data_IF_721994150911
#
_entry.id   IF_721994150911
#
_cell.length_a   1.000
_cell.length_b   1.000
_cell.length_c   1.000
_cell.angle_alpha   90.00
_cell.angle_beta   90.00
_cell.angle_gamma   90.00
#
_symmetry.space_group_name_H-M   'P 1'
#
loop_
_entity.id
_entity.type
_entity.pdbx_description
1 polymer ?
#
# COMPACT_ATOMS: atom_id res chain seq x y z
N UNK A 1 -55.18 49.40 42.58
CA UNK A 1 -55.75 50.25 41.50
C UNK A 1 -55.32 49.00 40.16
N UNK A 2 -55.95 49.39 38.99
CA UNK A 2 -55.99 49.10 37.68
C UNK A 2 -54.54 48.71 37.20
N UNK A 3 -54.15 47.44 36.69
CA UNK A 3 -54.04 46.78 35.54
C UNK A 3 -53.43 47.43 34.33
N UNK A 4 -52.39 46.75 33.85
CA UNK A 4 -52.11 46.36 32.63
C UNK A 4 -50.95 45.00 32.82
N UNK A 5 -50.64 43.99 31.72
CA UNK A 5 -51.07 43.80 30.43
C UNK A 5 -50.10 44.30 29.39
N UNK A 6 -49.65 44.02 28.45
CA UNK A 6 -49.28 42.57 27.69
C UNK A 6 -47.78 42.58 27.14
N UNK A 7 -46.85 42.01 26.91
CA UNK A 7 -47.32 40.42 26.81
C UNK A 7 -45.84 39.37 27.21
N UNK A 8 -45.77 38.50 26.00
CA UNK A 8 -44.76 37.88 26.11
C UNK A 8 -43.10 38.14 25.37
N UNK A 9 -42.10 37.85 26.04
CA UNK A 9 -41.33 37.17 24.91
C UNK A 9 -40.27 36.66 25.26
N UNK A 10 -40.02 34.78 25.61
CA UNK A 10 -38.29 34.60 26.06
C UNK A 10 -37.61 34.09 24.88
N UNK A 11 -36.30 34.55 24.97
CA UNK A 11 -35.62 34.13 22.99
C UNK A 11 -34.19 33.67 23.79
N UNK A 12 -34.42 32.47 23.98
CA UNK A 12 -33.14 31.53 24.68
C UNK A 12 -31.97 31.06 23.15
N UNK A 13 -31.45 32.21 22.81
CA UNK A 13 -30.48 32.17 21.70
C UNK A 13 -29.22 30.87 22.22
N UNK A 14 -29.44 29.88 22.36
CA UNK A 14 -28.76 28.72 22.47
C UNK A 14 -27.94 28.34 21.19
N UNK A 15 -27.03 29.22 20.86
CA UNK A 15 -25.92 28.48 19.94
C UNK A 15 -25.46 27.61 19.80
N UNK A 16 -26.54 26.72 19.36
CA UNK A 16 -26.05 24.63 19.34
C UNK A 16 -25.05 24.45 18.00
N UNK A 17 -23.52 25.10 18.05
CA UNK A 17 -23.02 24.79 17.29
C UNK A 17 -22.81 23.20 16.72
N UNK A 18 -23.88 22.72 15.67
CA UNK A 18 -23.42 20.95 15.60
C UNK A 18 -22.84 21.26 14.53
N UNK A 19 -21.41 20.60 14.72
CA UNK A 19 -20.19 20.28 13.91
C UNK A 19 -20.68 18.77 13.34
N UNK A 20 -21.25 18.57 11.66
CA UNK A 20 -22.02 17.92 11.18
C UNK A 20 -20.54 17.02 10.36
N UNK A 21 -20.59 15.97 10.50
CA UNK A 21 -19.34 15.06 10.46
C UNK A 21 -19.61 15.02 8.33
N UNK A 22 -18.20 15.66 7.72
CA UNK A 22 -18.53 15.83 6.10
C UNK A 22 -18.51 14.05 5.93
N UNK A 23 -19.60 13.60 5.36
CA UNK A 23 -19.53 12.42 4.70
C UNK A 23 -19.52 12.52 3.27
N UNK A 24 -18.16 12.55 2.81
CA UNK A 24 -18.00 13.11 1.92
C UNK A 24 -17.93 11.77 0.61
N UNK A 25 -18.30 11.85 -0.39
CA UNK A 25 -19.59 11.61 -1.63
C UNK A 25 -18.54 10.55 -2.23
N UNK A 26 -19.07 9.52 -2.76
CA UNK A 26 -19.31 8.71 -3.95
C UNK A 26 -19.40 10.32 -4.93
N UNK A 27 -19.31 9.57 -6.27
CA UNK A 27 -19.73 10.55 -7.71
C UNK A 27 -19.91 9.26 -8.61
N UNK A 28 -21.19 8.68 -8.80
CA UNK A 28 -21.89 8.02 -9.85
C UNK A 28 -21.78 9.01 -11.00
N UNK A 29 -21.42 8.68 -12.38
CA UNK A 29 -21.51 9.23 -13.20
C UNK A 29 -22.53 9.58 -13.90
N UNK A 30 -24.03 8.51 -13.69
CA UNK A 30 -24.97 9.40 -14.17
C UNK A 30 -26.05 9.93 -13.23
N UNK A 31 -25.70 10.97 -12.67
CA UNK A 31 -26.71 12.03 -11.95
C UNK A 31 -26.39 12.95 -12.39
N UNK A 32 -27.59 14.06 -12.40
CA UNK A 32 -27.82 14.76 -13.53
C UNK A 32 -26.99 16.30 -13.31
N UNK A 33 -25.10 16.72 -12.78
CA UNK A 33 -24.81 17.58 -12.53
C UNK A 33 -24.91 18.64 -11.61
N UNK A 34 -25.98 17.92 -10.73
CA UNK A 34 -26.10 18.50 -9.45
C UNK A 34 -25.61 18.77 -8.30
N UNK A 35 -23.96 18.59 -8.30
CA UNK A 35 -23.16 18.20 -7.59
C UNK A 35 -21.86 18.80 -7.97
N UNK A 36 -20.98 20.18 -7.91
CA UNK A 36 -20.15 20.64 -8.42
C UNK A 36 -18.70 20.10 -8.03
N UNK A 37 -17.82 19.96 -8.59
CA UNK A 37 -16.59 19.30 -8.31
C UNK A 37 -15.32 19.44 -7.40
N UNK A 38 -15.72 18.54 -6.58
CA UNK A 38 -14.11 19.03 -4.86
C UNK A 38 -12.90 19.25 -5.58
N UNK A 39 -12.85 19.68 -6.49
CA UNK A 39 -11.30 19.02 -7.05
C UNK A 39 -10.64 19.18 -8.46
N UNK A 40 -11.53 20.01 -8.96
CA UNK A 40 -11.07 20.93 -10.61
C UNK A 40 -10.82 19.78 -11.64
N UNK A 41 -10.75 18.79 -11.46
CA UNK A 41 -10.05 16.92 -12.25
C UNK A 41 -11.26 17.11 -13.47
N UNK A 42 -11.07 16.47 -14.44
CA UNK A 42 -11.71 15.71 -15.27
C UNK A 42 -12.83 14.72 -14.89
N UNK A 43 -13.93 14.40 -15.47
CA UNK A 43 -14.32 13.06 -14.80
C UNK A 43 -13.86 12.08 -15.09
N UNK A 44 -14.73 11.17 -13.83
CA UNK A 44 -13.71 9.88 -14.32
C UNK A 44 -14.07 8.85 -15.61
N UNK A 45 -13.43 8.53 -16.22
CA UNK A 45 -13.03 7.84 -17.50
C UNK A 45 -13.53 6.10 -17.04
N UNK A 46 -14.84 5.73 -16.63
CA UNK A 46 -14.90 4.75 -16.89
C UNK A 46 -15.72 4.35 -19.02
N UNK A 47 -16.03 2.44 -18.43
CA UNK A 47 -17.20 2.44 -19.40
C UNK A 47 -18.70 2.81 -19.09
N UNK A 48 -19.87 3.02 -19.71
CA UNK A 48 -20.87 3.43 -19.92
C UNK A 48 -21.60 1.63 -19.61
N UNK A 49 -20.68 0.98 -19.33
CA UNK A 49 -21.06 -0.87 -18.40
C UNK A 49 -20.63 -0.44 -17.21
N UNK A 50 -20.27 0.10 -16.19
CA UNK A 50 -19.43 0.58 -15.09
C UNK A 50 -20.31 1.71 -14.40
N UNK A 51 -21.29 1.03 -13.65
CA UNK A 51 -21.55 1.92 -12.56
C UNK A 51 -21.49 2.34 -10.99
N UNK A 52 -21.00 3.60 -10.71
CA UNK A 52 -20.74 3.16 -9.14
C UNK A 52 -21.41 3.26 -8.19
N UNK A 53 -21.28 1.96 -7.02
CA UNK A 53 -22.49 1.61 -6.10
C UNK A 53 -22.35 2.12 -4.88
N UNK A 54 -21.20 2.51 -4.49
CA UNK A 54 -20.76 3.18 -3.47
C UNK A 54 -19.15 3.95 -3.80
N UNK A 55 -18.91 4.41 -2.82
CA UNK A 55 -17.37 4.66 -2.10
C UNK A 55 -17.08 5.41 -0.81
N UNK A 56 -15.43 4.73 -0.54
CA UNK A 56 -15.26 5.11 0.89
C UNK A 56 -14.40 6.10 0.24
N UNK A 57 -14.71 7.68 1.20
CA UNK A 57 -13.52 8.56 1.34
C UNK A 57 -12.56 7.96 1.64
N UNK A 58 -11.17 8.82 1.41
CA UNK A 58 -9.77 8.88 2.33
C UNK A 58 -9.73 9.19 3.85
N UNK A 59 -9.27 8.61 4.85
CA UNK A 59 -9.31 8.75 5.83
C UNK A 59 -8.80 9.85 6.28
N UNK A 60 -7.53 10.83 5.43
CA UNK A 60 -6.46 11.41 5.57
C UNK A 60 -6.13 12.23 4.53
N UNK A 61 -5.49 13.03 3.94
CA UNK A 61 -5.00 13.83 2.69
C UNK A 61 -3.37 13.00 2.25
N UNK A 62 -3.42 11.73 3.02
CA UNK A 62 -2.59 10.58 2.07
C UNK A 62 -2.75 9.84 0.72
N UNK A 63 -1.40 9.66 0.37
CA UNK A 63 -1.34 9.10 -0.71
C UNK A 63 -2.25 7.16 -0.47
N UNK A 64 -3.11 7.22 -1.64
CA UNK A 64 -3.48 5.60 -1.59
C UNK A 64 -3.02 5.11 -2.37
N UNK A 65 -2.23 4.06 -2.13
CA UNK A 65 -0.97 3.10 -3.18
C UNK A 65 -1.75 1.98 -3.76
N UNK A 66 -2.90 1.02 -2.54
CA UNK A 66 -3.00 -0.31 -3.39
C UNK A 66 -3.94 -0.64 -1.96
N UNK A 67 -4.47 -2.01 -2.84
CA UNK A 67 -5.89 -2.72 -2.32
C UNK A 67 -5.29 -4.27 -2.18
N UNK A 68 -5.32 -4.96 -0.96
CA UNK A 68 -5.59 -6.47 -1.00
C UNK A 68 -7.17 -6.98 -0.15
N UNK A 69 -7.39 -7.80 -0.76
CA UNK A 69 -8.93 -8.47 -0.46
C UNK A 69 -9.11 -9.67 0.46
N UNK A 70 -9.31 -10.11 1.16
CA UNK A 70 -9.83 -11.51 1.60
C UNK A 70 -11.42 -11.56 2.87
N UNK A 71 -11.80 -12.21 2.27
CA UNK A 71 -13.42 -12.44 2.74
C UNK A 71 -14.37 -11.54 2.45
N UNK A 72 -14.68 -10.42 3.77
CA UNK A 72 -15.50 -9.54 3.33
C UNK A 72 -15.02 -8.24 3.79
N UNK A 73 -13.50 -7.93 3.41
CA UNK A 73 -13.03 -7.14 3.79
C UNK A 73 -11.82 -6.58 2.52
N UNK A 74 -11.55 -5.07 2.27
CA UNK A 74 -10.81 -4.58 1.55
C UNK A 74 -10.07 -4.04 2.31
N UNK A 75 -8.52 -3.88 2.37
CA UNK A 75 -7.20 -3.24 3.19
C UNK A 75 -6.96 -2.21 2.18
N UNK A 76 -6.61 -1.11 2.50
CA UNK A 76 -6.75 0.02 1.30
C UNK A 76 -4.93 0.62 1.99
N UNK A 77 -3.96 0.59 1.12
CA UNK A 77 -2.69 1.06 1.69
C UNK A 77 -2.53 2.51 1.49
N UNK A 78 -1.56 2.96 2.07
CA UNK A 78 -1.79 4.34 2.30
C UNK A 78 0.24 4.93 2.70
N UNK A 79 0.01 6.08 2.59
CA UNK A 79 1.43 6.71 2.71
C UNK A 79 1.98 6.52 4.32
N UNK A 80 0.30 6.96 5.10
CA UNK A 80 0.49 7.29 6.40
C UNK A 80 -0.34 6.04 7.21
N UNK A 81 -0.12 4.63 6.21
CA UNK A 81 -0.94 3.80 7.28
C UNK A 81 -1.61 2.77 6.35
N UNK A 82 -3.06 2.18 6.68
CA UNK A 82 -3.74 1.40 6.45
C UNK A 82 -5.02 1.52 6.49
N UNK A 83 -6.10 1.53 5.59
CA UNK A 83 -7.89 1.71 6.14
C UNK A 83 -8.20 -0.13 5.51
N UNK A 84 -8.96 -0.58 6.55
CA UNK A 84 -9.68 -1.92 6.36
C UNK A 84 -11.26 -1.27 6.52
N UNK A 85 -12.02 -1.75 5.06
CA UNK A 85 -12.95 -1.34 4.44
C UNK A 85 -13.86 -2.58 4.44
N UNK A 86 -15.20 -3.15 5.47
CA UNK A 86 -16.47 -3.99 5.20
C UNK A 86 -17.13 -3.52 3.85
N UNK A 87 -16.95 -5.07 2.57
CA UNK A 87 -17.17 -4.77 1.53
C UNK A 87 -17.92 -6.09 1.57
N UNK A 88 -18.80 -6.55 2.40
CA UNK A 88 -19.93 -7.38 2.63
C UNK A 88 -21.01 -6.95 2.02
N UNK A 89 -20.80 -5.43 2.12
CA UNK A 89 -22.94 -4.75 1.28
C UNK A 89 -21.76 -4.42 0.17
N UNK A 90 -21.66 -4.04 -1.27
CA UNK A 90 -20.60 -3.32 -1.99
C UNK A 90 -21.94 -1.92 -2.42
N UNK A 91 -23.19 -1.81 -2.00
CA UNK A 91 -23.82 -1.05 -2.23
C UNK A 91 -24.02 0.03 -0.93
N UNK A 92 -23.14 -0.34 0.13
CA UNK A 92 -23.03 0.34 1.58
C UNK A 92 -21.57 -0.02 2.19
N UNK A 93 -20.68 -0.11 1.29
CA UNK A 93 -19.07 -0.19 2.21
C UNK A 93 -18.97 0.95 2.90
N UNK A 94 -17.78 0.54 3.86
CA UNK A 94 -17.95 0.79 5.22
C UNK A 94 -16.50 0.88 5.96
N UNK A 95 -15.97 2.32 6.12
CA UNK A 95 -14.50 1.98 6.78
C UNK A 95 -14.70 1.15 8.04
N UNK A 96 -14.29 0.38 8.88
CA UNK A 96 -14.22 -0.05 10.09
C UNK A 96 -13.36 0.08 10.84
N UNK A 97 -11.73 0.11 9.91
CA UNK A 97 -11.02 0.66 10.67
C UNK A 97 -9.76 1.48 10.09
N UNK A 98 -8.85 2.34 10.79
CA UNK A 98 -7.57 2.45 10.03
C UNK A 98 -6.27 2.98 11.38
N UNK A 99 -5.79 2.28 10.56
CA UNK A 99 -4.30 1.92 11.45
C UNK A 99 -3.22 3.28 10.46
N UNK A 100 -2.76 3.87 11.84
CA UNK A 100 -1.74 4.53 11.31
C UNK A 100 -0.51 4.24 11.20
N UNK A 101 0.27 4.32 10.29
CA UNK A 101 1.70 3.69 10.45
C UNK A 101 2.99 4.44 9.84
N UNK A 102 3.31 5.43 9.58
CA UNK A 102 3.74 6.10 9.00
C UNK A 102 5.30 5.36 8.55
N UNK A 103 5.53 5.52 7.10
CA UNK A 103 6.55 4.10 6.38
C UNK A 103 6.56 5.39 4.86
N UNK A 104 5.85 6.00 4.69
CA UNK A 104 5.70 5.73 2.63
C UNK A 104 5.45 4.63 2.15
N UNK A 105 5.30 4.49 0.61
CA UNK A 105 4.56 3.60 -0.40
C UNK A 105 3.10 2.70 0.60
N UNK A 106 2.97 1.93 1.26
CA UNK A 106 2.56 1.76 1.94
C UNK A 106 1.41 0.33 1.75
N UNK A 107 1.76 -0.02 -0.14
CA UNK A 107 1.29 -0.96 -0.73
C UNK A 107 0.84 -2.31 0.31
N UNK A 108 0.31 -3.43 -0.10
CA UNK A 108 -0.22 -4.35 0.52
C UNK A 108 -0.78 -5.76 -0.05
N UNK A 109 -0.29 -6.55 0.98
CA UNK A 109 -0.96 -8.33 0.72
C UNK A 109 -1.51 -8.42 1.40
N UNK A 110 -2.58 -9.45 1.98
CA UNK A 110 -3.27 -10.43 2.83
C UNK A 110 -3.31 -11.58 2.85
N UNK A 111 -2.91 -12.45 4.01
CA UNK A 111 -3.00 -14.01 3.81
C UNK A 111 -3.46 -14.73 5.12
N UNK A 112 -4.76 -15.37 5.17
CA UNK A 112 -5.39 -15.89 6.31
C UNK A 112 -5.10 -15.01 7.73
N UNK A 113 -5.58 -13.48 7.57
CA UNK A 113 -5.68 -12.48 8.51
C UNK A 113 -3.91 -11.81 9.01
N UNK A 114 -3.29 -12.22 7.94
CA UNK A 114 -1.90 -11.47 7.99
C UNK A 114 -1.75 -10.61 7.10
N UNK A 115 -2.16 -8.98 7.77
CA UNK A 115 -1.44 -8.14 6.62
C UNK A 115 0.22 -7.82 6.33
N UNK A 116 0.54 -8.18 5.67
CA UNK A 116 1.92 -7.09 5.18
C UNK A 116 2.06 -5.85 4.60
N UNK A 117 3.09 -5.33 4.42
CA UNK A 117 3.05 -3.27 4.54
C UNK A 117 3.89 -2.94 3.99
N UNK A 118 4.30 -2.49 2.46
CA UNK A 118 5.66 -2.21 2.55
C UNK A 118 6.37 -0.52 3.36
N UNK A 119 7.09 -0.94 3.26
CA UNK A 119 8.11 0.37 3.88
C UNK A 119 9.15 1.00 2.59
N UNK A 120 9.39 1.78 1.82
CA UNK A 120 10.26 2.84 0.94
C UNK A 120 10.85 4.11 1.60
N UNK A 121 10.21 4.37 2.60
CA UNK A 121 10.57 5.77 2.71
C UNK A 121 11.36 5.87 4.69
N UNK A 122 12.82 6.09 4.27
CA UNK A 122 13.74 5.64 5.39
C UNK A 122 12.96 6.26 6.80
N UNK A 123 12.91 5.35 7.90
CA UNK A 123 12.47 5.16 9.12
C UNK A 123 13.07 5.25 10.25
N UNK A 124 12.96 6.45 11.29
CA UNK A 124 13.66 6.17 12.48
C UNK A 124 13.92 4.88 13.08
N UNK A 125 12.59 4.05 13.30
CA UNK A 125 12.59 2.97 14.17
C UNK A 125 11.36 1.87 13.35
N UNK A 126 11.33 0.79 13.52
CA UNK A 126 10.46 -0.59 13.10
C UNK A 126 8.86 -0.21 12.91
N UNK A 127 8.91 0.49 14.50
CA UNK A 127 7.29 0.39 14.96
C UNK A 127 6.54 1.99 14.08
N UNK A 128 5.25 1.80 14.19
CA UNK A 128 4.37 2.58 13.56
C UNK A 128 4.29 4.01 14.09
N UNK A 129 4.55 4.32 14.84
CA UNK A 129 5.04 5.38 15.37
C UNK A 129 6.57 6.37 15.40
N UNK A 130 7.04 5.40 14.35
CA UNK A 130 8.31 5.83 13.37
C UNK A 130 8.05 7.26 12.74
N UNK A 131 9.21 8.39 12.65
CA UNK A 131 9.20 8.84 11.95
C UNK A 131 10.14 8.81 10.89
N UNK A 132 9.91 9.70 9.35
CA UNK A 132 10.59 9.96 8.13
C UNK A 132 12.02 10.76 8.91
N UNK A 133 13.25 9.90 7.92
CA UNK A 133 14.46 10.39 8.73
C UNK A 133 15.35 10.32 7.22
N UNK A 134 16.40 11.30 7.32
CA UNK A 134 17.42 11.34 6.16
C UNK A 134 17.80 9.75 5.72
N UNK A 135 17.31 9.22 4.69
CA UNK A 135 18.36 8.24 3.90
C UNK A 135 20.10 8.04 4.49
N UNK A 136 20.24 8.96 4.75
CA UNK A 136 22.01 8.95 5.22
C UNK A 136 21.93 8.51 6.78
N UNK A 137 20.98 8.23 7.34
CA UNK A 137 21.03 7.80 8.55
C UNK A 137 21.52 6.20 8.67
N UNK A 138 22.44 5.85 9.63
CA UNK A 138 23.14 4.64 9.71
C UNK A 138 21.90 3.79 10.47
N UNK A 139 20.96 4.07 11.18
CA UNK A 139 20.07 3.30 11.86
C UNK A 139 18.79 3.17 11.52
N UNK A 140 18.58 3.65 10.47
CA UNK A 140 17.06 4.00 9.24
C UNK A 140 16.63 2.57 9.16
N UNK A 141 15.46 2.32 9.57
CA UNK A 141 14.88 1.33 8.82
C UNK A 141 13.68 1.40 7.48
N UNK A 142 13.56 0.27 7.17
CA UNK A 142 12.85 0.30 5.68
C UNK A 142 12.28 -1.34 5.30
N UNK A 143 11.61 -1.73 4.83
CA UNK A 143 11.28 -2.94 4.95
C UNK A 143 9.59 -3.24 5.10
N UNK A 144 9.19 -4.91 5.18
CA UNK A 144 7.86 -5.16 5.07
C UNK A 144 7.60 -5.50 7.07
N UNK A 145 6.60 -4.45 7.07
CA UNK A 145 5.57 -4.34 8.87
C UNK A 145 4.83 -5.79 8.59
N UNK A 146 4.80 -6.51 9.25
CA UNK A 146 3.63 -7.43 9.54
C UNK A 146 2.57 -7.29 10.76
N UNK A 147 1.20 -7.57 10.12
CA UNK A 147 0.05 -7.08 11.47
C UNK A 147 -0.90 -8.57 11.14
N UNK A 148 -1.21 -8.68 12.65
CA UNK A 148 -2.54 -9.36 12.73
C UNK A 148 -3.77 -8.98 12.42
N UNK A 149 -4.88 -8.54 11.63
CA UNK A 149 -5.68 -8.03 11.17
C UNK A 149 -6.80 -8.42 11.00
N UNK A 150 -7.00 -10.21 11.76
CA UNK A 150 -7.90 -10.85 12.29
C UNK A 150 -9.30 -10.38 12.88
N UNK A 151 -9.01 -9.56 14.01
CA UNK A 151 -10.22 -8.21 13.87
C UNK A 151 -9.90 -6.97 14.25
N UNK A 152 -10.89 -5.93 13.04
CA UNK A 152 -10.25 -5.06 12.98
C UNK A 152 -10.01 -4.33 13.93
N UNK A 153 -11.08 -4.33 15.04
CA UNK A 153 -10.79 -3.31 16.66
C UNK A 153 -9.40 -3.60 16.90
N UNK A 154 -8.75 -4.53 16.61
CA UNK A 154 -7.79 -5.05 17.75
C UNK A 154 -6.44 -5.37 17.16
N UNK A 155 -6.17 -5.00 15.88
CA UNK A 155 -4.77 -4.62 14.70
C UNK A 155 -4.08 -4.97 15.71
N UNK A 156 -2.84 -5.48 15.79
CA UNK A 156 -1.59 -5.98 16.09
C UNK A 156 -0.55 -5.66 15.45
N UNK A 157 0.42 -5.05 15.03
CA UNK A 157 2.08 -5.15 14.80
C UNK A 157 2.90 -6.38 15.57
N UNK A 158 3.31 -7.20 14.80
CA UNK A 158 3.77 -8.47 14.61
C UNK A 158 4.95 -8.84 14.52
N UNK A 159 5.79 -8.26 13.72
CA UNK A 159 7.08 -7.90 13.04
C UNK A 159 7.06 -6.71 11.85
N UNK A 160 8.84 -6.21 11.91
CA UNK A 160 9.08 -5.56 10.51
C UNK A 160 10.59 -6.44 10.34
N UNK A 161 10.41 -6.82 8.74
CA UNK A 161 11.56 -7.32 8.83
C UNK A 161 12.25 -6.17 7.92
N UNK A 162 13.53 -5.70 8.43
CA UNK A 162 14.46 -4.87 7.58
C UNK A 162 15.01 -5.72 6.37
N UNK A 163 15.17 -4.61 5.25
CA UNK A 163 15.86 -4.68 3.80
C UNK A 163 16.26 -4.00 3.33
N UNK A 164 17.98 -4.40 2.49
CA UNK A 164 18.53 -3.79 2.27
C UNK A 164 17.92 -2.16 1.35
N UNK A 165 17.30 -2.52 0.46
CA UNK A 165 16.76 -1.43 -0.61
C UNK A 165 15.13 -0.99 -0.08
N UNK A 166 14.31 -1.09 1.17
CA UNK A 166 13.34 -1.39 1.79
C UNK A 166 12.19 -2.40 0.79
N UNK A 167 11.18 -1.77 1.28
CA UNK A 167 10.13 -2.04 0.32
C UNK A 167 9.27 -1.29 -0.43
N UNK A 168 9.31 -1.24 -1.63
CA UNK A 168 8.26 -0.40 -2.77
C UNK A 168 7.14 -1.43 -3.05
N UNK A 169 7.48 -2.40 -3.60
CA UNK A 169 5.83 -3.36 -3.61
C UNK A 169 6.41 -4.31 -3.32
N UNK A 170 5.16 -5.41 -2.79
CA UNK A 170 5.71 -7.18 -2.36
C UNK A 170 4.92 -8.16 -2.91
N UNK A 171 4.90 -9.25 -2.82
CA UNK A 171 4.11 -10.61 -3.71
C UNK A 171 4.29 -11.28 -2.68
N UNK A 172 3.40 -11.94 -2.44
CA UNK A 172 3.14 -13.05 -1.54
C UNK A 172 3.22 -14.70 -2.46
N UNK A 173 4.03 -15.24 -1.92
CA UNK A 173 4.61 -16.21 -2.82
C UNK A 173 3.71 -18.15 -2.18
N UNK A 174 3.21 -18.32 -1.68
CA UNK A 174 2.71 -19.55 -1.08
C UNK A 174 3.31 -20.81 -1.34
N UNK A 175 4.21 -21.26 0.20
CA UNK A 175 5.04 -22.97 -0.15
C UNK A 175 4.06 -23.66 0.16
N UNK A 176 2.97 -23.37 1.13
CA UNK A 176 2.19 -24.62 2.02
C UNK A 176 3.00 -25.03 3.24
N UNK A 177 2.39 -26.11 3.70
CA UNK A 177 3.26 -26.88 5.17
C UNK A 177 3.08 -25.69 6.04
N UNK A 178 1.89 -24.20 6.10
CA UNK A 178 2.44 -23.21 7.11
C UNK A 178 3.40 -22.03 6.78
N UNK A 179 4.09 -22.54 5.58
CA UNK A 179 5.01 -21.37 5.56
C UNK A 179 4.36 -20.74 3.68
N UNK A 180 4.43 -19.19 4.29
CA UNK A 180 4.36 -18.46 3.09
C UNK A 180 5.87 -17.55 2.80
N UNK A 181 6.04 -17.36 2.36
CA UNK A 181 7.04 -16.00 1.64
C UNK A 181 6.59 -14.64 0.90
N UNK A 182 7.35 -13.93 0.97
CA UNK A 182 6.86 -12.84 0.23
C UNK A 182 8.12 -12.49 -0.67
N UNK A 183 8.03 -12.09 -1.72
CA UNK A 183 8.90 -11.47 -2.74
C UNK A 183 8.75 -9.44 -2.97
N UNK A 184 10.12 -9.41 -2.19
CA UNK A 184 10.24 -7.98 -1.84
C UNK A 184 10.93 -7.29 -3.35
N UNK A 185 10.10 -6.51 -3.87
CA UNK A 185 10.67 -5.77 -4.47
C UNK A 185 10.71 -4.37 -4.06
N UNK A 186 12.39 -3.96 -4.72
CA UNK A 186 12.49 -2.44 -4.56
C UNK A 186 14.01 -2.14 -4.39
N UNK A 187 14.63 -0.70 -5.14
CA UNK A 187 15.41 -0.72 -5.89
C UNK A 187 15.72 0.85 -6.23
N UNK A 188 16.99 1.38 -5.62
CA UNK A 188 17.22 2.87 -6.04
C UNK A 188 16.32 3.35 -7.03
N UNK A 189 15.55 4.61 -6.63
CA UNK A 189 14.51 5.27 -7.43
C UNK A 189 15.38 6.37 -7.20
N UNK A 190 15.55 7.24 -6.17
CA UNK A 190 16.12 8.52 -6.24
C UNK A 190 17.52 8.83 -5.07
N UNK A 191 17.51 9.70 -5.50
CA UNK A 191 18.52 10.08 -4.16
C UNK A 191 18.22 10.04 -2.61
N UNK A 192 17.07 10.11 -2.24
CA UNK A 192 16.48 9.93 -1.10
C UNK A 192 16.07 8.86 -0.38
N UNK A 193 16.37 7.86 -1.21
CA UNK A 193 16.08 6.37 -1.36
C UNK A 193 17.44 5.31 -1.27
N UNK A 194 18.31 6.18 -1.56
CA UNK A 194 19.64 5.14 -1.46
C UNK A 194 20.38 5.65 0.12
N UNK A 195 19.67 4.92 0.90
CA UNK A 195 20.57 4.91 2.07
C UNK A 195 21.89 4.04 2.08
N UNK A 196 22.31 4.06 3.01
CA UNK A 196 23.69 2.96 3.60
C UNK A 196 23.20 1.75 3.57
N UNK A 197 22.45 1.09 3.44
CA UNK A 197 22.29 0.07 2.96
C UNK A 197 21.93 -0.43 1.51
N UNK A 198 20.64 0.56 0.86
CA UNK A 198 20.75 0.52 -0.49
C UNK A 198 21.90 1.17 -1.26
N UNK A 199 22.10 -0.06 -2.25
CA UNK A 199 23.27 0.63 -3.54
C UNK A 199 22.43 1.35 -4.76
N UNK A 200 23.06 2.17 -5.28
CA UNK A 200 22.58 2.41 -7.11
C UNK A 200 22.62 1.23 -7.57
N UNK A 201 21.58 0.79 -8.48
CA UNK A 201 21.73 -0.72 -8.80
C UNK A 201 21.60 -2.03 -8.30
N UNK A 202 20.80 -1.75 -6.85
CA UNK A 202 20.78 -2.88 -6.57
C UNK A 202 20.52 -3.97 -7.23
N UNK A 203 19.96 -4.00 -8.18
CA UNK A 203 19.70 -5.42 -9.42
C UNK A 203 19.52 -6.67 -8.47
N UNK A 204 18.41 -6.92 -7.71
CA UNK A 204 17.99 -7.87 -6.42
C UNK A 204 16.54 -7.47 -6.13
N UNK A 205 15.71 -8.60 -5.86
CA UNK A 205 14.97 -8.81 -4.67
C UNK A 205 15.34 -9.20 -3.87
N UNK A 206 14.95 -8.73 -2.35
CA UNK A 206 14.72 -9.95 -0.70
C UNK A 206 13.69 -10.77 -0.51
N UNK A 207 14.07 -11.64 -0.43
CA UNK A 207 12.74 -12.74 0.23
C UNK A 207 12.84 -12.97 1.45
N UNK A 208 11.80 -12.61 1.97
CA UNK A 208 11.40 -12.94 3.60
C UNK A 208 10.49 -14.41 3.33
N UNK A 209 10.66 -15.30 4.17
CA UNK A 209 10.39 -16.14 4.69
C UNK A 209 9.37 -15.68 6.22
N UNK A 210 8.17 -16.50 5.86
CA UNK A 210 7.23 -15.74 6.99
C UNK A 210 6.62 -17.67 7.31
N UNK A 211 6.60 -17.89 9.11
CA UNK A 211 6.49 -18.87 9.65
C UNK A 211 4.81 -19.03 10.13
N UNK A 212 3.48 -19.41 9.53
CA UNK A 212 2.57 -18.87 9.78
C UNK A 212 2.31 -18.85 11.13
N UNK A 213 2.49 -20.21 11.57
CA UNK A 213 2.01 -20.54 13.57
C UNK A 213 3.41 -19.86 13.84
N UNK A 214 4.11 -18.90 13.70
CA UNK A 214 5.66 -18.01 14.43
C UNK A 214 5.44 -16.70 13.58
N UNK A 215 4.99 -16.37 13.06
CA UNK A 215 5.07 -14.77 12.12
C UNK A 215 5.92 -14.14 12.59
N UNK A 216 5.89 -13.71 14.21
CA UNK A 216 7.17 -13.17 14.70
C UNK A 216 8.20 -13.60 14.45
N UNK A 217 8.90 -14.43 13.68
CA UNK A 217 9.86 -15.16 13.16
C UNK A 217 10.27 -14.87 11.70
N UNK A 218 9.58 -13.75 11.21
CA UNK A 218 9.75 -13.67 10.07
C UNK A 218 11.00 -12.92 9.55
N UNK A 219 11.60 -13.48 8.21
CA UNK A 219 13.43 -12.67 8.13
C UNK A 219 13.76 -13.28 6.46
N UNK A 220 14.84 -12.24 6.35
CA UNK A 220 15.16 -11.98 5.10
C UNK A 220 16.03 -13.87 4.79
N UNK A 221 15.58 -14.41 3.99
CA UNK A 221 15.92 -15.77 3.87
C UNK A 221 17.31 -15.68 2.42
N UNK A 222 16.94 -14.80 1.44
CA UNK A 222 17.49 -14.56 0.31
C UNK A 222 17.72 -13.41 -0.64
N UNK A 223 18.75 -13.07 -1.19
CA UNK A 223 18.39 -11.82 -2.02
C UNK A 223 18.88 -12.37 -3.19
N UNK A 224 18.42 -12.61 -4.25
CA UNK A 224 18.16 -13.70 -5.14
C UNK A 224 18.44 -12.05 -6.37
N UNK A 225 19.52 -12.14 -6.93
CA UNK A 225 19.83 -11.01 -8.26
C UNK A 225 18.37 -11.20 -9.71
N UNK A 226 18.19 -10.44 -10.11
CA UNK A 226 17.56 -10.06 -11.48
C UNK A 226 18.37 -9.66 -12.60
N UNK A 227 18.84 -11.00 -12.73
CA UNK A 227 19.90 -11.23 -13.60
C UNK A 227 19.26 -10.54 -15.01
N UNK A 228 20.14 -10.18 -15.81
CA UNK A 228 19.22 -10.04 -17.12
C UNK A 228 18.72 -8.70 -17.59
N UNK A 229 18.27 -7.82 -16.23
CA UNK A 229 17.80 -6.39 -16.28
C UNK A 229 18.87 -5.64 -16.44
N UNK A 230 18.68 -4.90 -17.79
CA UNK A 230 19.50 -3.60 -17.66
C UNK A 230 18.64 -2.59 -17.58
N UNK A 231 20.09 -1.88 -16.89
CA UNK A 231 19.71 -0.51 -16.31
C UNK A 231 18.71 0.51 -17.15
N UNK A 232 17.62 0.85 -16.36
CA UNK A 232 16.36 1.47 -16.71
C UNK A 232 16.81 3.03 -16.65
N UNK A 233 16.59 3.64 -17.83
CA UNK A 233 17.09 5.58 -18.28
C UNK A 233 15.44 6.00 -17.82
N UNK A 234 15.54 6.87 -16.18
CA UNK A 234 14.32 7.62 -16.45
C UNK A 234 13.68 8.73 -17.36
N UNK A 235 14.45 8.96 -18.56
CA UNK A 235 14.36 9.61 -19.57
C UNK A 235 13.24 9.51 -20.13
N UNK A 236 13.23 8.02 -20.47
CA UNK A 236 12.41 7.35 -20.93
C UNK A 236 10.58 7.53 -20.50
N UNK A 237 10.12 7.64 -19.62
CA UNK A 237 8.97 7.92 -18.94
C UNK A 237 8.53 9.22 -19.48
N UNK A 238 7.37 9.21 -20.05
CA UNK A 238 6.06 10.23 -20.12
C UNK A 238 6.36 11.36 -19.54
N UNK A 239 6.41 11.08 -18.28
CA UNK A 239 6.60 12.24 -17.31
C UNK A 239 8.28 12.29 -16.90
N UNK A 240 8.32 13.24 -17.09
CA UNK A 240 9.66 13.59 -17.31
C UNK A 240 10.03 13.90 -15.07
N UNK A 241 10.82 13.27 -14.68
CA UNK A 241 10.87 13.62 -12.84
C UNK A 241 12.34 13.78 -12.96
N UNK A 242 12.70 14.60 -12.62
CA UNK A 242 14.27 15.09 -12.78
C UNK A 242 14.69 14.31 -11.35
N UNK A 243 13.82 13.77 -9.87
CA UNK A 243 14.39 13.16 -9.04
C UNK A 243 14.70 11.94 -9.35
N UNK A 244 14.43 11.27 -10.48
CA UNK A 244 14.80 9.96 -10.50
C UNK A 244 16.29 9.75 -11.06
N UNK A 245 16.62 8.46 -10.47
CA UNK A 245 18.35 7.78 -11.51
C UNK A 245 17.79 6.66 -11.79
N UNK A 246 18.86 6.35 -13.20
CA UNK A 246 19.11 5.30 -13.43
C UNK A 246 18.92 4.54 -12.80
N UNK A 247 18.55 3.17 -12.86
CA UNK A 247 18.70 2.25 -11.84
C UNK A 247 18.14 0.52 -12.24
N UNK A 248 17.99 -0.68 -11.72
CA UNK A 248 17.68 -1.82 -11.71
C UNK A 248 17.29 -2.70 -10.92
N UNK A 249 16.26 -3.85 -11.12
CA UNK A 249 15.41 -4.60 -10.37
C UNK A 249 14.39 -4.99 -10.82
N UNK A 250 13.46 -5.20 -10.33
CA UNK A 250 11.78 -5.29 -10.80
C UNK A 250 10.81 -4.59 -10.01
N UNK A 251 9.82 -4.02 -10.47
CA UNK A 251 8.57 -3.74 -9.98
C UNK A 251 7.22 -4.62 -9.52
N UNK A 252 6.61 -5.11 -10.22
CA UNK A 252 6.01 -5.52 -10.04
C UNK A 252 6.29 -7.45 -10.29
N UNK A 253 5.50 -8.24 -8.95
CA UNK A 253 5.91 -9.61 -9.51
C UNK A 253 4.54 -10.22 -9.57
N UNK A 254 3.78 -11.72 -9.86
CA UNK A 254 3.07 -11.97 -9.98
C UNK A 254 3.16 -13.68 -9.44
N UNK A 255 2.68 -14.11 -8.79
CA UNK A 255 2.64 -15.57 -8.56
C UNK A 255 1.50 -16.61 -8.95
N UNK A 256 1.98 -16.86 -9.61
CA UNK A 256 0.83 -18.49 -10.01
C UNK A 256 1.48 -19.82 -9.22
N UNK A 257 1.03 -19.83 -8.21
CA UNK A 257 1.64 -20.77 -7.03
C UNK A 257 1.24 -22.28 -7.60
N UNK A 258 0.10 -22.24 -8.45
CA UNK A 258 -0.27 -24.07 -8.81
C UNK A 258 0.50 -24.72 -9.91
N UNK A 259 1.08 -23.61 -10.48
CA UNK A 259 2.35 -24.54 -11.60
C UNK A 259 3.86 -23.79 -10.61
N UNK A 260 3.92 -23.57 -9.86
CA UNK A 260 5.24 -23.33 -9.10
C UNK A 260 6.47 -21.71 -9.89
N UNK A 261 5.46 -20.91 -11.00
CA UNK A 261 5.68 -19.54 -11.61
C UNK A 261 5.39 -18.24 -11.09
N UNK A 262 6.64 -17.44 -11.42
CA UNK A 262 6.21 -15.96 -10.74
C UNK A 262 6.92 -15.65 -12.42
N UNK A 263 5.77 -14.32 -12.88
CA UNK A 263 5.69 -13.39 -13.70
C UNK A 263 6.42 -12.15 -13.13
N UNK A 264 7.72 -11.35 -13.51
CA UNK A 264 7.50 -10.38 -12.72
C UNK A 264 7.76 -8.89 -14.16
N UNK A 265 7.76 -7.80 -13.57
CA UNK A 265 7.81 -6.19 -14.56
C UNK A 265 9.32 -5.95 -13.98
N UNK A 266 10.11 -6.36 -14.65
CA UNK A 266 11.45 -5.88 -14.06
C UNK A 266 11.84 -4.25 -15.01
N UNK A 267 11.53 -3.80 -14.73
CA UNK A 267 11.22 -2.21 -15.61
C UNK A 267 11.54 -2.43 -17.42
N UNK A 268 13.24 -2.59 -17.58
CA UNK A 268 13.26 -2.55 -19.21
C UNK A 268 13.20 -3.84 -19.72
N UNK A 269 12.17 -5.06 -18.74
CA UNK A 269 12.21 -6.18 -19.16
C UNK A 269 11.56 -7.29 -18.39
N UNK A 270 10.57 -7.83 -19.53
CA UNK A 270 9.48 -8.87 -18.63
C UNK A 270 10.32 -10.30 -18.40
N UNK A 271 10.35 -10.78 -17.01
CA UNK A 271 10.39 -12.63 -16.83
C UNK A 271 9.47 -13.58 -16.57
N UNK A 272 9.67 -14.77 -16.39
CA UNK A 272 8.88 -15.58 -16.30
C UNK A 272 10.03 -16.12 -15.11
N UNK A 273 9.69 -16.85 -13.87
CA UNK A 273 10.59 -17.57 -13.06
C UNK A 273 10.50 -18.38 -12.41
N UNK A 274 11.21 -19.58 -12.40
CA UNK A 274 10.53 -21.21 -11.75
C UNK A 274 10.57 -20.80 -10.64
N UNK A 275 9.44 -20.63 -9.14
CA UNK A 275 9.58 -20.26 -8.06
C UNK A 275 9.45 -21.66 -7.01
N UNK A 276 9.96 -23.00 -7.74
CA UNK A 276 9.13 -24.58 -7.14
C UNK A 276 10.26 -24.69 -5.77
N UNK A 277 11.41 -23.61 -5.78
CA UNK A 277 11.92 -23.23 -4.76
C UNK A 277 11.72 -22.19 -4.10
N UNK A 278 10.72 -21.55 -3.04
CA UNK A 278 10.39 -20.06 -3.13
C UNK A 278 11.79 -19.24 -2.41
N UNK A 279 12.23 -19.80 -1.73
CA UNK A 279 13.77 -19.28 -1.20
C UNK A 279 14.94 -18.87 -2.33
N UNK A 280 14.36 -19.48 -3.79
CA UNK A 280 15.56 -19.26 -4.83
C UNK A 280 15.00 -19.64 -6.07
N UNK A 281 14.21 -18.34 -6.24
CA UNK A 281 13.82 -18.11 -8.02
C UNK A 281 14.88 -17.85 -9.24
N UNK A 282 14.10 -18.76 -9.72
CA UNK A 282 15.42 -19.04 -10.85
C UNK A 282 14.32 -18.16 -12.32
N UNK A 283 15.25 -17.65 -12.77
CA UNK A 283 14.70 -17.10 -14.70
C UNK A 283 14.50 -18.41 -15.55
N UNK A 284 13.73 -18.64 -15.97
CA UNK A 284 13.19 -19.42 -17.09
C UNK A 284 13.31 -18.69 -18.19
N UNK A 285 12.48 -17.44 -18.69
CA UNK A 285 12.46 -17.22 -19.51
C UNK A 285 12.68 -15.11 -19.33
N UNK A 286 13.30 -14.17 -20.36
CA UNK A 286 13.51 -13.13 -20.32
C UNK A 286 12.52 -12.82 -21.46
N UNK A 287 11.67 -11.88 -21.29
CA UNK A 287 11.03 -11.28 -22.17
C UNK A 287 11.19 -9.56 -22.90
N UNK A 288 11.87 -9.31 -23.80
CA UNK A 288 12.53 -7.90 -24.19
C UNK A 288 11.25 -7.88 -24.97
N UNK A 289 10.70 -6.54 -25.19
CA UNK A 289 10.12 -5.25 -26.79
C UNK A 289 11.16 -5.45 -27.39
N UNK A 290 11.26 -5.76 -28.74
CA UNK A 290 12.18 -5.63 -30.04
C UNK A 290 11.84 -3.91 -29.92
#
# INVERSE_FOLDING_TARGET
>A
MNRLRRLTAVALLVASVLVIPATASAHDPDDGGTHPPAGGGVPDLHSANMTLLDNVPKADAATQSDLAFEGNYAYAGTFSGFRIIDISNPAAVRQVAFKPCNGGQGDVSVYNGLLFSSVDTPQSKPECDSVNTPATNPVAWEGVRIFDVRDPADIKHIASVRTDCGSHTHTLAPAGKGSLFVYVSSYAVTTTSMGPNCQQFHGRISVVHVPLQNPEKAQVVSTPPTTGVTVFDPARLEFANPALQPTTGCHDITVLAPLNLAAAACLSVGQIWDISDRAHPKVLRTLTTP
#
